data_IF_541262793925
#
_entry.id   IF_541262793925
#
_cell.length_a   1.000
_cell.length_b   1.000
_cell.length_c   1.000
_cell.angle_alpha   90.00
_cell.angle_beta   90.00
_cell.angle_gamma   90.00
#
_symmetry.space_group_name_H-M   'P 1'
#
loop_
_entity.id
_entity.type
_entity.pdbx_description
1 polymer ?
#
# COMPACT_ATOMS: atom_id res chain seq x y z
N UNK A 1 7.72 -4.61 -18.82
CA UNK A 1 7.07 -3.95 -17.25
C UNK A 1 8.37 -3.23 -17.10
N UNK A 2 8.78 -2.20 -16.38
CA UNK A 2 9.73 -1.42 -15.45
C UNK A 2 10.08 -1.83 -14.55
N UNK A 3 9.50 -1.95 -13.55
CA UNK A 3 9.52 -2.34 -13.04
C UNK A 3 9.64 -3.89 -12.31
N UNK A 4 9.42 -4.79 -12.94
CA UNK A 4 9.25 -6.03 -13.14
C UNK A 4 10.97 -6.33 -13.47
N UNK A 5 11.12 -6.16 -13.99
CA UNK A 5 12.37 -6.04 -14.46
C UNK A 5 13.56 -5.61 -13.95
N UNK A 6 13.58 -4.23 -13.75
CA UNK A 6 14.12 -3.56 -12.37
C UNK A 6 14.49 -4.59 -10.96
N UNK A 7 13.64 -5.20 -10.36
CA UNK A 7 13.34 -5.85 -8.80
C UNK A 7 13.50 -7.56 -9.65
N UNK A 8 13.49 -7.64 -11.09
CA UNK A 8 13.70 -9.01 -10.91
C UNK A 8 12.37 -9.88 -10.78
N UNK A 9 11.40 -9.50 -10.54
CA UNK A 9 10.08 -10.64 -10.10
C UNK A 9 9.85 -11.17 -10.84
N UNK A 10 9.84 -12.92 -10.79
CA UNK A 10 9.80 -13.38 -11.40
C UNK A 10 8.50 -14.64 -11.95
N UNK A 11 7.42 -13.83 -12.64
CA UNK A 11 6.17 -14.05 -13.21
C UNK A 11 6.72 -14.13 -14.79
N UNK A 12 5.93 -14.82 -15.58
CA UNK A 12 6.03 -15.20 -17.21
C UNK A 12 6.15 -14.19 -18.13
N UNK A 13 6.32 -12.91 -17.66
CA UNK A 13 5.97 -11.50 -18.45
C UNK A 13 4.66 -11.37 -18.60
N UNK A 14 4.26 -10.33 -19.54
CA UNK A 14 3.35 -9.65 -19.62
C UNK A 14 3.51 -9.08 -21.48
N UNK A 15 2.71 -10.16 -22.09
CA UNK A 15 2.46 -10.19 -23.85
C UNK A 15 1.79 -8.83 -23.60
N UNK A 16 2.90 -7.50 -23.78
CA UNK A 16 1.76 -5.76 -23.88
C UNK A 16 1.85 -6.00 -25.01
N UNK A 17 2.85 -6.32 -26.30
CA UNK A 17 2.41 -6.25 -27.94
C UNK A 17 1.25 -6.70 -28.09
N UNK A 18 0.89 -8.04 -28.29
CA UNK A 18 -0.11 -8.81 -28.58
C UNK A 18 -1.65 -7.67 -27.58
N UNK A 19 -1.74 -7.45 -26.35
CA UNK A 19 -2.08 -6.69 -25.68
C UNK A 19 -2.51 -5.47 -26.52
N UNK A 20 -1.87 -4.82 -27.00
CA UNK A 20 -1.54 -3.13 -27.17
C UNK A 20 -2.52 -3.78 -28.76
N UNK A 21 -2.16 -4.67 -29.45
CA UNK A 21 -2.54 -4.89 -30.95
C UNK A 21 -3.89 -5.54 -30.84
N UNK A 22 -4.56 -6.14 -29.48
CA UNK A 22 -5.84 -6.36 -29.76
C UNK A 22 -6.68 -5.57 -28.71
N UNK A 23 -6.36 -4.17 -28.80
CA UNK A 23 -7.09 -2.99 -28.22
C UNK A 23 -8.00 -2.56 -29.58
N UNK A 24 -9.23 -2.32 -29.07
CA UNK A 24 -10.26 -2.01 -30.20
C UNK A 24 -10.98 -0.96 -29.58
N UNK A 25 -11.92 -0.15 -30.39
CA UNK A 25 -13.34 0.67 -29.62
C UNK A 25 -14.17 0.21 -30.00
N UNK A 26 -14.95 -0.16 -28.66
CA UNK A 26 -16.45 -0.84 -29.25
C UNK A 26 -17.19 0.21 -28.59
N UNK A 27 -18.74 0.19 -28.67
CA UNK A 27 -20.05 0.72 -28.46
C UNK A 27 -20.27 0.29 -27.45
N UNK A 28 -20.37 0.71 -26.19
CA UNK A 28 -20.77 -0.35 -25.02
C UNK A 28 -22.43 0.18 -24.58
N UNK A 29 -23.23 -0.65 -24.17
CA UNK A 29 -24.29 0.20 -23.97
C UNK A 29 -24.66 0.47 -22.23
N UNK A 30 -25.23 1.29 -22.53
CA UNK A 30 -25.08 2.00 -21.15
C UNK A 30 -26.08 1.13 -19.87
N UNK A 31 -25.60 1.18 -18.92
CA UNK A 31 -26.49 0.74 -17.79
C UNK A 31 -25.89 1.44 -16.36
N UNK A 32 -26.62 1.25 -14.91
CA UNK A 32 -26.29 2.06 -14.16
C UNK A 32 -26.12 3.23 -14.06
N UNK A 33 -24.76 3.91 -13.74
CA UNK A 33 -24.34 4.70 -13.34
C UNK A 33 -23.16 4.94 -14.88
N UNK A 34 -23.24 4.14 -15.21
CA UNK A 34 -21.89 3.83 -16.37
C UNK A 34 -22.66 4.41 -17.77
N UNK A 35 -22.23 5.36 -18.66
CA UNK A 35 -22.85 6.13 -19.75
C UNK A 35 -22.42 5.30 -21.25
N UNK A 36 -23.54 5.28 -21.75
CA UNK A 36 -23.68 4.37 -23.26
C UNK A 36 -22.56 5.34 -24.05
N UNK A 37 -21.42 4.64 -24.64
CA UNK A 37 -20.64 5.27 -26.08
C UNK A 37 -19.53 4.31 -25.78
N UNK A 38 -18.80 4.91 -27.53
CA UNK A 38 -17.22 4.41 -27.78
C UNK A 38 -16.41 4.09 -26.48
N UNK A 39 -15.79 3.03 -26.18
CA UNK A 39 -14.71 3.05 -24.54
C UNK A 39 -13.83 2.03 -25.49
N UNK A 40 -12.66 2.02 -24.91
CA UNK A 40 -11.48 1.33 -25.11
C UNK A 40 -11.84 0.17 -24.67
N UNK A 41 -11.95 -1.13 -25.35
CA UNK A 41 -12.29 -2.55 -25.69
C UNK A 41 -11.03 -3.86 -26.04
N UNK A 42 -10.92 -4.46 -25.64
CA UNK A 42 -10.35 -5.85 -26.31
C UNK A 42 -10.70 -6.73 -27.17
N UNK A 43 -10.10 -6.98 -28.44
CA UNK A 43 -10.57 -8.39 -29.32
C UNK A 43 -10.32 -9.56 -28.33
N UNK A 44 -10.69 -10.35 -29.06
CA UNK A 44 -10.89 -12.05 -28.28
C UNK A 44 -9.45 -12.53 -27.71
N UNK A 45 -8.46 -12.42 -29.09
CA UNK A 45 -6.98 -12.44 -28.81
C UNK A 45 -6.37 -11.70 -27.42
N UNK A 46 -7.10 -10.69 -27.09
CA UNK A 46 -5.91 -9.94 -26.32
C UNK A 46 -6.71 -10.24 -24.53
N UNK A 47 -7.65 -11.51 -24.40
CA UNK A 47 -8.14 -12.00 -23.08
C UNK A 47 -7.23 -13.03 -22.30
N UNK A 48 -6.17 -13.72 -22.96
CA UNK A 48 -5.23 -13.91 -22.52
C UNK A 48 -4.19 -13.02 -21.76
N UNK A 49 -3.42 -12.15 -22.68
CA UNK A 49 -2.95 -11.00 -22.71
C UNK A 49 -2.82 -9.76 -21.78
N UNK A 50 -4.72 -9.76 -21.46
CA UNK A 50 -4.83 -8.88 -20.10
C UNK A 50 -4.61 -9.71 -18.77
N UNK A 51 -5.22 -11.09 -19.02
CA UNK A 51 -5.48 -12.18 -17.99
C UNK A 51 -3.85 -11.94 -17.30
N UNK A 52 -3.05 -12.21 -17.76
CA UNK A 52 -1.19 -11.77 -17.47
C UNK A 52 -1.07 -10.71 -16.80
N UNK A 53 -1.38 -9.35 -17.57
CA UNK A 53 -1.25 -8.34 -17.09
C UNK A 53 -2.06 -8.10 -15.59
N UNK A 54 -3.27 -8.13 -15.30
CA UNK A 54 -3.77 -8.56 -13.89
C UNK A 54 -2.76 -9.10 -13.15
N UNK A 55 -2.42 -10.44 -13.32
CA UNK A 55 -1.62 -11.60 -12.24
C UNK A 55 -0.23 -10.87 -12.23
N UNK A 56 0.20 -9.97 -12.99
CA UNK A 56 1.54 -9.36 -13.35
C UNK A 56 1.65 -8.45 -12.19
N UNK A 57 0.52 -7.46 -12.34
CA UNK A 57 0.33 -6.49 -11.57
C UNK A 57 0.27 -7.38 -9.75
N UNK A 58 -0.75 -8.23 -9.49
CA UNK A 58 -0.65 -9.08 -8.01
C UNK A 58 0.52 -9.61 -7.78
N UNK A 59 1.48 -10.31 -8.63
CA UNK A 59 3.00 -10.64 -8.18
C UNK A 59 3.63 -9.19 -7.95
N UNK A 60 3.43 -8.21 -8.50
CA UNK A 60 4.66 -6.77 -8.47
C UNK A 60 4.04 -5.98 -6.72
N UNK A 61 2.61 -6.30 -6.21
CA UNK A 61 2.01 -5.95 -5.15
C UNK A 61 2.47 -6.82 -4.05
N UNK A 62 2.89 -7.98 -4.19
CA UNK A 62 2.94 -8.91 -3.30
C UNK A 62 4.92 -8.80 -3.20
N UNK A 63 5.71 -8.52 -4.39
CA UNK A 63 7.16 -8.97 -4.36
C UNK A 63 7.62 -7.61 -3.81
N UNK A 64 6.93 -6.38 -4.36
CA UNK A 64 7.70 -4.85 -4.41
C UNK A 64 7.01 -4.15 -3.48
N UNK A 65 5.84 -3.81 -3.86
CA UNK A 65 4.85 -2.59 -3.31
C UNK A 65 4.63 -2.90 -1.76
N UNK A 66 4.64 -4.10 -1.19
CA UNK A 66 4.10 -4.63 -0.09
C UNK A 66 5.14 -5.06 1.01
N UNK A 67 6.33 -5.12 0.16
CA UNK A 67 7.39 -5.27 0.66
C UNK A 67 7.97 -4.73 2.11
N UNK A 68 7.99 -4.93 3.24
CA UNK A 68 7.93 -5.05 4.30
C UNK A 68 9.01 -3.79 5.06
N UNK A 69 9.88 -4.19 4.22
CA UNK A 69 11.48 -3.37 4.78
C UNK A 69 10.86 -1.42 3.74
N UNK A 70 10.55 -1.75 2.24
CA UNK A 70 9.80 -0.16 1.82
C UNK A 70 9.15 0.11 2.48
N UNK A 71 8.24 -0.93 2.93
CA UNK A 71 7.18 0.21 3.53
C UNK A 71 7.47 0.81 4.86
N UNK A 72 8.45 0.07 5.98
CA UNK A 72 8.60 0.93 6.73
C UNK A 72 9.69 1.73 6.57
N UNK A 73 10.40 1.79 5.47
CA UNK A 73 11.48 2.98 4.91
C UNK A 73 9.94 4.58 4.50
N UNK A 74 9.05 3.87 4.21
CA UNK A 74 8.02 4.74 3.29
C UNK A 74 7.47 5.74 4.88
N UNK A 75 6.89 4.81 5.87
CA UNK A 75 6.22 5.06 7.15
C UNK A 75 7.65 5.90 7.92
N UNK A 76 8.71 5.61 7.67
CA UNK A 76 9.55 6.81 8.84
C UNK A 76 9.84 8.13 7.93
N UNK A 77 9.37 7.77 6.62
CA UNK A 77 9.88 9.02 5.76
C UNK A 77 8.53 10.07 5.72
N UNK A 78 7.11 9.75 5.89
CA UNK A 78 5.57 10.24 5.69
C UNK A 78 6.18 10.77 7.41
N UNK A 79 6.36 10.03 8.47
CA UNK A 79 6.34 10.55 9.72
C UNK A 79 7.09 11.57 10.20
N UNK A 80 8.45 11.50 9.29
CA UNK A 80 9.46 12.58 9.31
C UNK A 80 9.09 13.80 8.82
N UNK A 81 8.65 13.98 7.67
CA UNK A 81 7.72 14.94 6.89
C UNK A 81 6.60 16.05 7.79
N UNK A 82 5.76 14.61 8.12
CA UNK A 82 4.57 14.91 9.29
C UNK A 82 4.74 16.11 10.19
N UNK A 83 5.99 15.30 11.02
CA UNK A 83 6.62 15.72 12.20
C UNK A 83 7.35 17.90 11.59
N UNK A 84 7.80 17.52 10.85
CA UNK A 84 8.54 18.77 10.44
C UNK A 84 7.12 20.16 9.50
N UNK A 85 6.28 19.67 8.80
CA UNK A 85 4.72 20.23 8.36
C UNK A 85 4.30 20.76 9.94
N UNK A 86 3.95 19.63 10.71
CA UNK A 86 3.41 20.09 12.17
C UNK A 86 4.53 21.50 12.99
N UNK A 87 5.50 20.87 12.86
CA UNK A 87 6.03 21.96 13.50
C UNK A 87 6.87 23.38 12.74
N UNK A 88 6.01 23.70 11.25
CA UNK A 88 6.16 24.81 10.93
C UNK A 88 7.46 24.86 10.17
N UNK A 89 8.58 24.03 9.92
CA UNK A 89 9.72 23.95 9.71
C UNK A 89 9.31 23.91 8.29
N UNK A 90 8.50 23.42 7.40
CA UNK A 90 8.41 23.24 6.26
C UNK A 90 7.43 23.69 5.66
N UNK A 91 6.86 24.32 3.93
CA UNK A 91 5.77 24.00 3.51
C UNK A 91 5.38 22.92 2.72
N UNK A 92 4.21 22.59 1.95
CA UNK A 92 4.09 21.17 0.86
C UNK A 92 4.47 22.09 0.09
N UNK A 93 4.83 22.96 -0.34
CA UNK A 93 5.27 24.01 -1.70
C UNK A 93 6.83 23.57 -1.70
N UNK A 94 7.69 23.49 -0.55
CA UNK A 94 9.08 23.26 -0.26
C UNK A 94 9.71 22.10 -0.66
N UNK A 95 8.69 21.16 -0.83
CA UNK A 95 9.13 19.43 -0.80
C UNK A 95 8.98 19.45 -2.46
N UNK A 96 8.52 19.64 -3.60
CA UNK A 96 8.81 19.75 -4.47
C UNK A 96 10.03 19.95 -5.70
N UNK A 97 11.02 20.83 -4.95
CA UNK A 97 12.07 21.27 -5.09
C UNK A 97 12.86 20.57 -4.87
N UNK A 98 13.09 19.09 -4.41
CA UNK A 98 14.26 18.28 -3.91
C UNK A 98 13.61 17.06 -4.77
N UNK A 99 15.19 16.12 -5.02
CA UNK A 99 15.30 14.78 -5.41
C UNK A 99 15.35 14.23 -3.68
N UNK A 100 15.31 12.74 -4.01
CA UNK A 100 15.21 12.05 -3.19
C UNK A 100 16.69 12.19 -2.17
N UNK A 101 17.48 12.85 -2.68
CA UNK A 101 18.80 12.54 -1.86
C UNK A 101 18.92 14.07 -0.95
N UNK A 102 18.57 14.61 -1.60
CA UNK A 102 18.52 16.45 -1.11
C UNK A 102 17.48 16.26 -0.06
N UNK A 103 16.37 15.58 -0.86
CA UNK A 103 15.09 15.54 0.39
C UNK A 103 15.48 14.98 2.32
N UNK A 104 16.40 14.04 1.83
CA UNK A 104 16.93 13.63 2.81
C UNK A 104 17.58 13.91 3.54
N UNK A 105 18.74 14.66 2.68
CA UNK A 105 19.90 15.54 3.40
C UNK A 105 19.10 17.02 4.06
N UNK A 106 17.78 17.45 3.76
CA UNK A 106 17.20 18.85 4.40
C UNK A 106 16.69 18.13 5.56
N UNK A 107 15.72 16.87 5.67
CA UNK A 107 15.24 16.24 6.66
C UNK A 107 16.06 16.04 7.72
N UNK A 108 17.69 15.86 7.64
CA UNK A 108 19.04 15.51 8.58
C UNK A 108 19.22 16.54 8.88
N UNK A 109 18.73 17.95 8.34
CA UNK A 109 19.39 19.36 9.02
C UNK A 109 19.12 19.70 10.10
N UNK A 110 19.87 20.26 10.83
CA UNK A 110 19.36 20.97 12.03
C UNK A 110 18.00 22.28 11.71
N UNK A 111 17.52 22.15 10.85
CA UNK A 111 16.51 23.29 10.75
C UNK A 111 15.26 22.56 10.98
N UNK A 112 15.41 20.86 10.43
CA UNK A 112 14.34 20.18 10.85
C UNK A 112 14.33 20.11 12.32
N UNK A 113 13.18 19.71 13.35
CA UNK A 113 12.94 19.04 14.97
C UNK A 113 13.24 18.38 14.96
N UNK A 114 13.51 17.48 16.13
CA UNK A 114 14.19 16.49 16.51
C UNK A 114 13.86 15.09 15.75
N UNK A 115 12.15 15.11 16.14
CA UNK A 115 12.22 13.67 15.34
C UNK A 115 11.91 13.43 13.85
N UNK A 116 12.31 14.44 13.10
CA UNK A 116 12.17 14.16 11.54
C UNK A 116 13.48 14.16 11.27
N UNK A 117 14.78 14.57 12.05
CA UNK A 117 16.10 14.71 11.94
C UNK A 117 16.46 13.02 12.33
N UNK A 118 16.11 12.67 13.56
CA UNK A 118 16.25 11.11 14.12
C UNK A 118 15.45 10.06 12.58
N UNK A 119 14.47 9.91 12.16
CA UNK A 119 13.61 9.41 11.39
C UNK A 119 14.42 9.82 9.52
N UNK A 120 14.81 10.91 9.41
CA UNK A 120 15.80 11.12 8.61
C UNK A 120 17.54 10.52 8.30
N UNK A 121 18.00 10.81 9.23
CA UNK A 121 19.38 9.93 9.91
C UNK A 121 19.33 8.39 9.84
N UNK A 122 18.00 7.88 10.41
CA UNK A 122 17.99 6.31 10.64
C UNK A 122 18.16 5.94 8.86
N UNK A 123 17.37 6.85 8.36
CA UNK A 123 17.33 6.50 6.98
C UNK A 123 18.45 6.54 6.07
N UNK A 124 18.91 7.53 6.21
CA UNK A 124 20.25 8.18 5.55
C UNK A 124 21.46 6.79 5.85
N UNK A 125 21.66 5.98 7.07
CA UNK A 125 22.22 5.62 7.76
C UNK A 125 21.83 3.72 7.99
N UNK A 126 20.53 3.68 7.15
CA UNK A 126 20.44 2.54 6.88
C UNK A 126 18.96 1.65 8.20
N UNK A 127 19.23 2.16 9.31
CA UNK A 127 18.89 1.62 10.71
C UNK A 127 17.27 1.89 10.47
N UNK A 128 16.52 0.94 9.67
CA UNK A 128 15.20 1.02 9.27
C UNK A 128 14.44 0.28 10.36
N UNK A 129 13.47 0.59 10.80
CA UNK A 129 12.33 0.06 11.74
C UNK A 129 12.04 -1.18 11.40
N UNK A 130 12.16 -2.25 11.93
CA UNK A 130 12.20 -3.43 12.44
C UNK A 130 10.31 -4.03 12.35
N UNK A 131 10.13 -4.88 11.71
CA UNK A 131 8.69 -5.36 11.76
C UNK A 131 8.61 -6.01 13.12
N UNK A 132 7.87 -5.60 14.18
CA UNK A 132 7.21 -6.14 15.33
C UNK A 132 6.14 -7.06 14.97
N UNK A 133 4.90 -6.66 14.60
CA UNK A 133 3.60 -7.19 13.95
C UNK A 133 2.98 -6.66 13.11
N UNK A 134 2.50 -8.21 12.67
CA UNK A 134 2.30 -8.07 11.34
C UNK A 134 0.45 -8.18 11.65
N UNK A 135 -1.04 -7.80 10.89
CA UNK A 135 -1.97 -7.44 11.56
C UNK A 135 -3.02 -7.89 10.37
N UNK A 136 -3.51 -9.15 9.87
CA UNK A 136 -3.80 -9.67 8.88
C UNK A 136 -5.68 -9.28 8.97
N UNK A 137 -6.35 -9.17 7.95
CA UNK A 137 -7.39 -9.48 7.67
C UNK A 137 -8.59 -10.27 8.76
N UNK A 138 -7.75 -11.34 8.85
CA UNK A 138 -8.46 -12.12 9.86
C UNK A 138 -8.54 -12.20 11.34
N UNK A 139 -7.93 -10.86 11.54
CA UNK A 139 -8.00 -10.01 13.05
C UNK A 139 -9.08 -8.68 13.40
N UNK A 140 -9.88 -9.20 11.78
CA UNK A 140 -11.16 -8.42 11.89
C UNK A 140 -11.32 -6.95 12.25
N UNK A 141 -11.91 -6.61 13.77
CA UNK A 141 -11.61 -5.88 14.64
C UNK A 141 -10.34 -4.30 14.63
N UNK A 142 -9.21 -5.56 14.76
CA UNK A 142 -8.29 -4.87 14.60
C UNK A 142 -7.56 -4.43 13.97
N UNK A 143 -7.78 -5.37 12.68
CA UNK A 143 -7.71 -4.51 11.16
C UNK A 143 -8.29 -3.51 10.92
N UNK A 144 -9.67 -3.78 11.01
CA UNK A 144 -10.92 -2.49 10.78
C UNK A 144 -10.52 -1.33 11.59
N UNK A 145 -10.01 -0.91 12.98
CA UNK A 145 -9.18 0.26 13.80
C UNK A 145 -8.26 0.40 12.97
N UNK A 146 -7.28 -0.28 13.26
CA UNK A 146 -5.85 -0.12 12.38
C UNK A 146 -6.38 0.68 11.29
N UNK A 147 -6.54 0.09 10.68
CA UNK A 147 -7.28 0.16 8.93
C UNK A 147 -7.84 1.88 8.72
N UNK A 148 -8.39 2.45 9.66
CA UNK A 148 -9.80 3.27 9.36
C UNK A 148 -8.68 4.31 9.94
N UNK A 149 -7.28 4.31 10.55
CA UNK A 149 -6.39 5.20 10.92
C UNK A 149 -5.55 5.77 10.00
N UNK A 150 -5.58 5.07 8.59
CA UNK A 150 -5.29 5.17 7.15
C UNK A 150 -6.03 6.66 6.45
N UNK A 151 -7.22 6.71 7.15
CA UNK A 151 -8.15 8.20 6.96
C UNK A 151 -7.53 9.29 7.44
N UNK A 152 -6.87 9.39 8.58
CA UNK A 152 -7.06 10.34 9.76
C UNK A 152 -5.40 10.21 9.83
N UNK A 153 -4.21 11.08 9.63
CA UNK A 153 -2.85 10.57 9.30
C UNK A 153 -2.18 11.36 11.20
N UNK A 154 -3.81 12.32 11.53
CA UNK A 154 -3.02 13.41 12.89
C UNK A 154 -3.49 12.07 13.98
N UNK A 155 -4.86 11.37 14.02
CA UNK A 155 -5.40 10.35 14.98
C UNK A 155 -4.32 9.19 15.08
N UNK A 156 -3.49 8.74 13.81
CA UNK A 156 -2.46 7.84 13.77
C UNK A 156 -1.20 8.06 14.28
N UNK A 157 -0.93 9.38 14.34
CA UNK A 157 0.38 9.79 14.87
C UNK A 157 0.00 9.85 16.67
N UNK A 158 -1.34 10.16 17.27
CA UNK A 158 -1.32 10.24 18.24
C UNK A 158 -1.43 8.67 19.06
N UNK A 159 -1.90 7.92 17.89
CA UNK A 159 -1.75 6.22 18.81
C UNK A 159 -0.38 5.90 18.39
N UNK A 160 0.63 6.13 17.45
CA UNK A 160 2.11 5.95 17.63
C UNK A 160 2.46 6.76 18.86
N UNK A 161 1.95 7.76 19.37
CA UNK A 161 3.04 8.34 20.69
C UNK A 161 2.52 7.66 21.85
N UNK A 162 1.14 7.36 21.74
CA UNK A 162 0.55 6.51 23.28
C UNK A 162 1.57 5.46 23.11
N UNK A 163 1.33 4.83 21.69
CA UNK A 163 2.06 3.30 22.20
C UNK A 163 3.62 3.54 22.57
N UNK A 164 4.46 4.33 22.22
CA UNK A 164 5.89 4.79 22.48
C UNK A 164 5.67 5.48 24.21
N UNK A 165 4.50 6.14 24.51
CA UNK A 165 4.60 6.31 25.90
C UNK A 165 3.96 4.87 27.10
N UNK A 166 3.21 4.54 26.18
CA UNK A 166 2.67 2.87 27.19
C UNK A 166 4.38 2.19 27.43
N UNK A 167 5.08 2.11 26.04
CA UNK A 167 6.01 1.28 26.12
C UNK A 167 6.80 1.46 26.89
N UNK A 168 7.37 2.96 27.12
CA UNK A 168 8.32 3.71 28.22
C UNK A 168 7.85 3.08 29.76
N UNK A 169 6.79 3.51 29.72
CA UNK A 169 6.10 2.98 31.41
C UNK A 169 5.98 1.31 31.39
N UNK A 170 5.96 0.43 30.71
CA UNK A 170 6.15 -1.17 30.61
C UNK A 170 7.95 -1.37 30.70
N UNK A 171 8.71 -0.62 30.43
CA UNK A 171 10.42 -0.65 30.38
C UNK A 171 10.82 -0.22 30.97
N UNK A 172 10.24 1.18 32.03
CA UNK A 172 11.11 2.22 33.04
C UNK A 172 11.78 3.03 32.01
N UNK A 173 11.89 3.11 31.27
CA UNK A 173 12.74 4.40 29.97
C UNK A 173 12.18 4.85 29.33
N UNK A 174 12.68 6.38 28.92
CA UNK A 174 12.53 7.10 27.70
C UNK A 174 12.47 6.08 26.62
N UNK A 175 11.26 6.78 25.98
CA UNK A 175 10.90 5.64 24.56
C UNK A 175 11.22 6.80 23.44
N UNK A 176 11.17 7.18 22.43
CA UNK A 176 11.13 8.48 21.38
C UNK A 176 9.84 7.85 20.99
N UNK A 177 9.08 8.93 21.01
CA UNK A 177 7.84 9.20 20.01
C UNK A 177 7.93 8.45 18.41
N UNK A 178 8.81 8.30 18.00
CA UNK A 178 9.15 8.26 17.05
C UNK A 178 9.61 6.64 16.62
N UNK A 179 10.28 5.91 17.83
CA UNK A 179 10.15 4.87 17.82
C UNK A 179 8.99 3.61 17.62
N UNK A 180 8.30 3.41 17.49
CA UNK A 180 7.10 2.78 17.08
C UNK A 180 6.35 3.40 16.12
N UNK A 181 5.78 2.82 15.00
CA UNK A 181 5.56 3.70 13.88
C UNK A 181 4.32 2.29 13.25
N UNK A 182 2.52 2.84 12.59
CA UNK A 182 1.94 2.48 12.28
C UNK A 182 2.14 2.34 10.69
N UNK A 183 2.42 0.92 10.19
CA UNK A 183 2.78 0.82 8.54
C UNK A 183 1.18 0.50 8.00
N UNK A 184 0.41 1.48 7.19
CA UNK A 184 -0.73 0.97 7.10
C UNK A 184 -0.84 1.22 5.29
N UNK A 185 -1.15 -0.21 4.64
CA UNK A 185 -1.07 -0.23 3.48
C UNK A 185 -1.96 0.89 2.54
N UNK A 186 -1.70 1.62 1.66
CA UNK A 186 -3.15 2.40 0.74
C UNK A 186 -4.13 1.26 0.58
N UNK A 187 -5.34 1.74 0.46
CA UNK A 187 -6.14 0.71 0.00
C UNK A 187 -6.57 0.57 -1.68
N UNK A 188 -6.57 -0.40 -2.45
CA UNK A 188 -6.35 -0.14 -3.92
C UNK A 188 -7.50 -0.61 -3.96
N UNK A 189 -8.14 0.13 -4.98
CA UNK A 189 -9.41 -0.43 -5.98
C UNK A 189 -9.52 -1.44 -6.97
N UNK A 190 -9.59 -2.41 -6.62
CA UNK A 190 -9.87 -3.62 -8.35
C UNK A 190 -11.21 -2.64 -8.95
N UNK A 191 -10.35 -2.43 -10.21
CA UNK A 191 -11.62 -2.35 -11.24
C UNK A 191 -11.32 -3.11 -12.45
N UNK A 192 -11.91 -4.00 -13.21
CA UNK A 192 -11.93 -4.72 -14.24
C UNK A 192 -12.84 -4.55 -14.99
N UNK A 193 -13.01 -3.41 -15.22
CA UNK A 193 -14.22 -2.78 -16.52
C UNK A 193 -13.46 -2.93 -17.71
N UNK A 194 -13.86 -3.98 -18.21
CA UNK A 194 -12.96 -4.28 -19.43
C UNK A 194 -14.03 -4.94 -20.63
N UNK A 195 -14.06 -4.38 -21.47
CA UNK A 195 -15.08 -5.27 -22.40
C UNK A 195 -14.32 -6.37 -23.54
N UNK A 196 -14.65 -7.25 -23.62
CA UNK A 196 -14.51 -8.20 -25.20
C UNK A 196 -14.72 -8.27 -26.41
N UNK A 197 -14.90 -7.86 -27.47
CA UNK A 197 -15.59 -7.89 -28.46
C UNK A 197 -15.18 -8.82 -29.17
N UNK A 198 -16.05 -9.83 -30.29
CA UNK A 198 -15.87 -10.89 -30.94
C UNK A 198 -15.99 -10.80 -32.01
N UNK A 199 -15.45 -11.38 -32.97
CA UNK A 199 -15.71 -10.93 -34.70
C UNK A 199 -16.86 -12.22 -34.69
N UNK A 200 -16.63 -13.54 -34.00
CA UNK A 200 -16.90 -14.94 -34.18
C UNK A 200 -16.89 -15.17 -33.21
N UNK A 201 -18.48 -15.05 -31.93
CA UNK A 201 -18.33 -15.47 -30.70
C UNK A 201 -18.51 -17.27 -30.73
N UNK A 202 -17.80 -17.39 -29.78
CA UNK A 202 -18.22 -18.98 -29.33
C UNK A 202 -19.45 -19.15 -28.79
N UNK A 203 -20.25 -20.50 -29.49
CA UNK A 203 -21.77 -21.00 -28.86
C UNK A 203 -21.69 -20.70 -27.53
N UNK A 204 -23.16 -19.49 -27.61
CA UNK A 204 -23.31 -18.89 -26.01
C UNK A 204 -22.55 -17.71 -25.35
N UNK A 205 -21.62 -16.89 -26.48
CA UNK A 205 -21.43 -15.99 -26.03
C UNK A 205 -21.87 -14.67 -27.23
N UNK A 206 -22.08 -13.66 -26.38
CA UNK A 206 -22.22 -12.66 -27.37
C UNK A 206 -20.88 -11.47 -27.80
N UNK A 207 -21.43 -10.80 -29.33
CA UNK A 207 -20.66 -10.41 -30.21
C UNK A 207 -19.77 -9.27 -28.75
N UNK A 208 -20.31 -8.89 -27.67
CA UNK A 208 -19.95 -7.30 -26.83
C UNK A 208 -20.20 -8.51 -25.24
N UNK A 209 -19.32 -8.95 -24.52
CA UNK A 209 -19.47 -9.41 -23.71
C UNK A 209 -18.49 -8.44 -22.31
N UNK A 210 -18.92 -8.08 -21.25
CA UNK A 210 -17.58 -7.89 -19.91
C UNK A 210 -16.84 -8.94 -19.67
N UNK A 211 -15.40 -8.61 -19.88
CA UNK A 211 -14.52 -9.45 -19.58
C UNK A 211 -14.59 -10.84 -18.06
N UNK A 212 -14.99 -10.14 -16.87
CA UNK A 212 -15.13 -11.05 -16.44
C UNK A 212 -16.57 -12.00 -16.85
N UNK A 213 -17.29 -11.94 -17.62
CA UNK A 213 -18.28 -13.14 -17.85
C UNK A 213 -17.74 -13.92 -19.12
N UNK A 214 -16.56 -13.65 -19.42
CA UNK A 214 -15.78 -14.07 -20.13
C UNK A 214 -14.79 -15.07 -19.99
N UNK A 215 -13.96 -14.85 -18.82
CA UNK A 215 -13.09 -15.32 -18.11
C UNK A 215 -13.42 -16.20 -16.68
N UNK A 216 -14.74 -15.53 -16.15
CA UNK A 216 -15.00 -15.90 -14.96
C UNK A 216 -14.18 -15.82 -13.48
N UNK A 217 -13.46 -14.63 -13.56
CA UNK A 217 -12.85 -13.67 -12.84
C UNK A 217 -13.22 -12.24 -12.80
N UNK A 218 -13.57 -12.23 -11.35
CA UNK A 218 -14.21 -10.97 -11.12
C UNK A 218 -13.54 -9.93 -10.27
N UNK A 219 -14.08 -8.94 -9.62
CA UNK A 219 -13.25 -7.48 -9.08
C UNK A 219 -13.36 -8.51 -7.17
N UNK A 220 -14.48 -9.33 -7.06
CA UNK A 220 -14.50 -9.84 -5.91
C UNK A 220 -13.32 -10.81 -5.57
N UNK A 221 -13.10 -11.82 -6.34
CA UNK A 221 -11.83 -12.95 -6.74
C UNK A 221 -10.25 -12.23 -6.33
N UNK A 222 -9.97 -11.03 -6.77
CA UNK A 222 -8.80 -10.39 -6.73
C UNK A 222 -8.62 -9.47 -5.39
N UNK A 223 -10.06 -9.33 -5.09
CA UNK A 223 -9.99 -8.20 -3.68
C UNK A 223 -9.74 -8.77 -2.90
N UNK A 224 -10.07 -10.27 -3.09
CA UNK A 224 -10.28 -11.21 -1.60
C UNK A 224 -8.39 -11.67 -1.75
N UNK A 225 -7.65 -11.83 -2.64
CA UNK A 225 -6.35 -12.50 -2.87
C UNK A 225 -5.76 -11.04 -2.46
N UNK A 226 -5.70 -9.50 -2.49
CA UNK A 226 -5.18 -8.48 -1.92
C UNK A 226 -5.28 -8.41 -0.31
N UNK A 227 -7.13 -8.76 0.18
CA UNK A 227 -7.09 -8.63 1.65
C UNK A 227 -6.32 -9.28 2.40
N UNK A 228 -6.21 -10.65 2.02
CA UNK A 228 -5.11 -11.75 2.67
C UNK A 228 -3.68 -11.19 2.17
N UNK A 229 -3.60 -10.65 1.36
CA UNK A 229 -1.78 -10.25 1.40
C UNK A 229 -1.77 -9.03 2.02
N UNK A 230 -2.63 -8.19 2.07
CA UNK A 230 -2.43 -6.60 3.06
C UNK A 230 -2.49 -6.49 4.58
N UNK A 231 -1.28 -7.03 4.96
CA UNK A 231 -1.12 -6.64 6.40
C UNK A 231 -0.66 -5.61 6.73
N UNK A 232 -1.26 -4.88 7.76
CA UNK A 232 -1.14 -3.60 8.56
C UNK A 232 -0.07 -4.21 9.76
N UNK A 233 1.27 -3.27 9.83
CA UNK A 233 2.40 -3.20 10.56
C UNK A 233 2.59 -2.63 11.42
N UNK A 234 3.25 -2.46 12.57
CA UNK A 234 3.46 -1.99 13.53
C UNK A 234 5.18 -2.42 13.63
N UNK A 235 5.98 -1.58 13.13
CA UNK A 235 7.48 -1.35 13.02
C UNK A 235 7.76 -0.27 14.03
N UNK A 236 9.51 -1.15 14.53
CA UNK A 236 9.84 -0.66 15.72
C UNK A 236 11.39 0.05 15.14
N UNK A 237 12.13 0.72 16.32
CA UNK A 237 13.48 0.82 16.19
C UNK A 237 13.95 -0.60 16.87
N UNK A 238 15.31 -1.10 16.17
CA UNK A 238 15.58 -2.90 16.09
C UNK A 238 15.16 -3.13 17.84
N UNK A 239 15.93 -2.40 18.48
CA UNK A 239 15.91 -2.28 20.34
C UNK A 239 14.58 -2.55 20.91
N UNK A 240 13.43 -2.39 20.19
CA UNK A 240 12.00 -2.57 20.89
C UNK A 240 11.42 -3.91 20.13
N UNK A 241 11.86 -4.25 19.16
CA UNK A 241 11.49 -4.75 18.22
C UNK A 241 10.49 -6.02 18.98
N UNK A 242 11.48 -7.27 20.01
CA UNK A 242 11.30 -8.09 20.52
C UNK A 242 10.11 -7.98 21.66
N UNK A 243 10.03 -6.75 22.47
CA UNK A 243 9.63 -6.45 23.61
C UNK A 243 7.87 -5.96 22.78
N UNK A 244 8.16 -5.17 22.16
CA UNK A 244 6.84 -4.67 20.90
C UNK A 244 5.98 -6.16 20.35
N UNK A 245 6.92 -6.74 19.81
CA UNK A 245 6.36 -8.44 19.67
C UNK A 245 5.72 -8.90 20.54
N UNK A 246 6.27 -9.18 22.08
CA UNK A 246 5.49 -10.04 23.01
C UNK A 246 4.60 -9.59 23.81
N UNK A 247 4.69 -8.19 23.63
CA UNK A 247 3.62 -7.09 24.59
C UNK A 247 2.18 -6.38 23.63
N UNK A 248 2.60 -6.87 22.41
CA UNK A 248 1.70 -5.88 21.59
C UNK A 248 0.21 -5.79 21.74
N UNK A 249 -0.33 -7.00 22.23
CA UNK A 249 -1.62 -6.57 22.74
C UNK A 249 -1.86 -5.87 24.08
N UNK A 250 -1.19 -5.84 24.81
CA UNK A 250 -1.17 -4.88 25.74
C UNK A 250 -0.61 -3.40 25.40
N UNK A 251 -0.23 -3.26 24.32
CA UNK A 251 0.32 -1.81 24.12
C UNK A 251 -0.77 -1.30 23.49
N UNK A 252 -1.42 -2.00 22.03
CA UNK A 252 -2.50 -1.98 21.16
C UNK A 252 -3.93 -1.94 21.51
N UNK A 253 -4.39 -3.11 22.16
CA UNK A 253 -5.94 -3.10 22.56
C UNK A 253 -7.11 -1.69 23.30
N UNK A 254 -5.52 -1.39 24.58
CA UNK A 254 -5.94 -0.21 25.11
C UNK A 254 -6.40 1.47 24.12
N UNK A 255 -5.41 1.23 23.51
CA UNK A 255 -5.58 2.57 22.79
C UNK A 255 -6.45 2.51 21.75
N UNK A 256 -7.46 1.23 21.19
CA UNK A 256 -7.72 1.30 20.39
C UNK A 256 -9.46 1.12 20.98
N UNK A 257 -9.41 1.11 22.34
CA UNK A 257 -10.98 1.04 23.11
C UNK A 257 -10.97 -0.59 23.04
N UNK A 258 -10.16 -1.48 23.10
CA UNK A 258 -10.69 -2.62 23.53
C UNK A 258 -10.62 -3.28 25.00
N UNK A 259 -11.44 -3.92 25.54
CA UNK A 259 -10.83 -4.95 27.05
C UNK A 259 -10.37 -5.82 26.67
N UNK A 260 -9.14 -6.01 27.35
CA UNK A 260 -8.60 -7.59 27.43
C UNK A 260 -9.53 -8.64 27.75
#
# INVERSE_FOLDING_TARGET
PRDAHACSVPYGGVDSSRLLSALTIAEIPGGGSVPAGPRIAIGDKGISPLHSLINARQEMFDNVYWHHANRACMVMLLRAIQDALLAGAITPDSLTGHDDASLLAFMASDAMPEPTRSLAGSLAERRIHKRAVEVSAGAYELYARLGSLWFDPAARREVERQLCAALGAMIGNEVPDTAVLIDIPKPERWKTDVWVSFDRPPVGFRQLMHWRDVVGLGDEDFKRYEEHRRLIRIVTEERYRDIVADSWEALVYPLLGGAF
#
